data_IF_429455860577
#
_entry.id   IF_429455860577
#
_cell.length_a   1.000
_cell.length_b   1.000
_cell.length_c   1.000
_cell.angle_alpha   90.00
_cell.angle_beta   90.00
_cell.angle_gamma   90.00
#
_symmetry.space_group_name_H-M   'P 1'
#
loop_
_entity.id
_entity.type
_entity.pdbx_description
1 polymer ?
#
# COMPACT_ATOMS: atom_id res chain seq x y z
N UNK A 1 -24.41 3.35 6.13
CA UNK A 1 -25.22 4.54 5.82
C UNK A 1 -24.35 5.60 6.75
N UNK A 2 -23.59 5.64 7.47
CA UNK A 2 -22.76 6.88 7.81
C UNK A 2 -21.81 7.35 7.20
N UNK A 3 -21.23 6.47 6.01
CA UNK A 3 -19.75 6.37 6.04
C UNK A 3 -19.76 7.78 4.77
N UNK A 4 -20.87 7.63 3.80
CA UNK A 4 -21.31 8.62 2.59
C UNK A 4 -21.14 9.74 2.84
N UNK A 5 -21.84 10.04 4.38
CA UNK A 5 -22.80 11.53 4.77
C UNK A 5 -21.25 12.43 4.97
N UNK A 6 -19.76 11.29 5.19
CA UNK A 6 -18.44 11.60 5.78
C UNK A 6 -17.93 12.26 4.31
N UNK A 7 -17.99 11.16 3.57
CA UNK A 7 -17.30 11.54 2.19
C UNK A 7 -18.27 12.71 1.18
N UNK A 8 -18.94 12.89 0.95
CA UNK A 8 -20.07 13.98 0.46
C UNK A 8 -19.38 15.28 1.06
N UNK A 9 -19.42 14.79 2.58
CA UNK A 9 -19.05 16.30 3.21
C UNK A 9 -17.17 16.75 3.09
N UNK A 10 -16.80 15.46 2.87
CA UNK A 10 -15.15 15.99 3.14
C UNK A 10 -14.50 16.45 1.35
N UNK A 11 -15.40 15.45 0.68
CA UNK A 11 -15.26 15.82 -0.47
C UNK A 11 -14.93 16.80 -1.50
N UNK A 12 -16.75 17.33 -1.16
CA UNK A 12 -17.05 18.78 -1.33
C UNK A 12 -16.50 19.82 -0.56
N UNK A 13 -17.24 19.75 0.34
CA UNK A 13 -16.86 20.95 1.90
C UNK A 13 -15.22 20.94 2.18
N UNK A 14 -14.20 20.37 1.99
CA UNK A 14 -13.05 20.79 2.02
C UNK A 14 -12.66 22.19 1.40
N UNK A 15 -12.81 22.83 0.74
CA UNK A 15 -13.12 24.01 -0.27
C UNK A 15 -14.00 25.37 -0.07
N UNK A 16 -15.46 24.86 -0.09
CA UNK A 16 -16.56 25.88 0.10
C UNK A 16 -16.83 26.35 1.23
N UNK A 17 -16.87 25.71 2.42
CA UNK A 17 -17.70 26.54 4.16
C UNK A 17 -16.11 26.78 5.11
N UNK A 18 -14.92 26.17 4.73
CA UNK A 18 -14.20 26.94 5.33
C UNK A 18 -13.15 28.32 5.68
N UNK A 19 -14.50 28.82 3.85
CA UNK A 19 -13.77 30.50 3.98
C UNK A 19 -15.13 31.32 4.58
N UNK A 20 -16.75 30.81 5.42
CA UNK A 20 -17.12 31.36 5.54
C UNK A 20 -17.93 31.58 6.84
N UNK A 21 -18.00 30.26 7.65
CA UNK A 21 -18.23 29.90 8.91
C UNK A 21 -17.66 29.32 10.13
N UNK A 22 -17.01 30.24 10.94
CA UNK A 22 -16.31 29.40 12.05
C UNK A 22 -16.63 28.83 12.97
N UNK A 23 -16.53 27.29 12.07
CA UNK A 23 -16.95 26.31 12.76
C UNK A 23 -15.57 25.19 14.13
N UNK A 24 -16.06 25.28 15.13
CA UNK A 24 -15.40 24.68 16.04
C UNK A 24 -14.44 23.43 15.97
N UNK A 25 -13.25 23.31 16.52
CA UNK A 25 -12.93 22.24 16.34
C UNK A 25 -13.09 21.12 17.49
N UNK A 26 -14.18 20.80 17.53
CA UNK A 26 -14.82 19.35 18.53
C UNK A 26 -16.30 18.78 17.74
N UNK A 27 -15.63 17.86 16.90
CA UNK A 27 -16.18 16.50 16.92
C UNK A 27 -15.58 15.40 17.19
N UNK A 28 -16.09 14.77 18.54
CA UNK A 28 -15.78 13.22 19.15
C UNK A 28 -15.01 12.18 18.14
N UNK A 29 -14.41 11.20 18.60
CA UNK A 29 -14.42 9.92 18.38
C UNK A 29 -14.35 9.53 17.29
N UNK A 30 -12.99 8.41 17.14
CA UNK A 30 -13.09 7.72 16.26
C UNK A 30 -13.95 6.15 16.33
N UNK A 31 -14.06 6.24 17.44
CA UNK A 31 -14.74 4.49 18.12
C UNK A 31 -16.08 3.92 17.52
N UNK A 32 -16.43 3.34 17.20
CA UNK A 32 -18.45 2.62 16.99
C UNK A 32 -18.16 2.67 15.58
N UNK A 33 -17.82 1.69 15.01
CA UNK A 33 -18.40 0.61 13.55
C UNK A 33 -18.30 -0.51 13.80
N UNK A 34 -19.15 -1.98 13.93
CA UNK A 34 -18.13 -2.97 13.45
C UNK A 34 -18.19 -3.50 12.20
N UNK A 35 -16.50 -3.29 12.19
CA UNK A 35 -16.19 -5.23 10.47
C UNK A 35 -16.77 -5.36 10.12
N UNK A 36 -16.73 -4.80 8.89
CA UNK A 36 -16.81 -6.11 7.77
C UNK A 36 -16.52 -4.95 6.34
N UNK A 37 -15.48 -4.23 6.45
CA UNK A 37 -15.01 -3.97 5.53
C UNK A 37 -13.63 -4.62 4.57
N UNK A 38 -13.28 -5.42 3.59
CA UNK A 38 -12.13 -5.95 3.45
C UNK A 38 -11.10 -4.71 2.43
N UNK A 39 -11.38 -3.34 2.37
CA UNK A 39 -10.92 -2.43 1.80
C UNK A 39 -11.42 -0.97 2.58
N UNK A 40 -10.10 -0.35 2.93
CA UNK A 40 -10.75 1.02 3.59
C UNK A 40 -10.46 1.68 2.88
N UNK A 41 -11.69 2.68 3.06
CA UNK A 41 -11.65 4.16 1.79
C UNK A 41 -11.00 4.82 3.40
N UNK A 42 -9.53 5.48 2.60
CA UNK A 42 -8.94 6.42 3.51
C UNK A 42 -8.62 7.45 3.04
N UNK A 43 -7.73 8.92 4.08
CA UNK A 43 -7.23 9.55 4.16
C UNK A 43 -5.81 9.37 3.35
N UNK A 44 -5.69 9.71 1.81
CA UNK A 44 -4.81 9.18 1.24
C UNK A 44 -3.10 9.89 2.04
N UNK A 45 -3.30 10.85 2.77
CA UNK A 45 -2.20 11.54 3.69
C UNK A 45 -1.91 10.15 5.01
N UNK A 46 -2.26 9.32 4.84
CA UNK A 46 -2.14 8.25 6.50
C UNK A 46 -2.03 7.02 5.66
N UNK A 47 -2.59 6.28 4.56
CA UNK A 47 -3.12 5.09 4.01
C UNK A 47 -1.30 4.58 3.75
N UNK A 48 -0.52 4.53 4.88
CA UNK A 48 0.83 3.16 4.67
C UNK A 48 0.45 2.24 5.59
N UNK A 49 -0.77 1.39 5.89
CA UNK A 49 -0.64 0.40 6.42
C UNK A 49 -0.74 -1.08 5.71
N UNK A 50 -0.20 -2.30 6.12
CA UNK A 50 -0.32 -3.55 5.62
C UNK A 50 -1.38 -3.99 4.97
N UNK A 51 -2.35 -3.31 4.19
CA UNK A 51 -3.49 -3.54 4.34
C UNK A 51 -4.56 -2.74 2.98
N UNK A 52 -4.92 -3.71 2.22
CA UNK A 52 -5.53 -2.74 1.03
C UNK A 52 -6.83 -1.49 1.36
N UNK A 53 -6.63 -0.32 0.87
CA UNK A 53 -6.51 0.90 0.86
C UNK A 53 -6.97 1.88 -0.14
N UNK A 54 -8.22 1.94 -0.21
CA UNK A 54 -9.04 2.64 -1.33
C UNK A 54 -8.91 4.01 -1.21
N UNK A 55 -8.42 4.43 -2.25
CA UNK A 55 -8.17 6.38 -2.33
C UNK A 55 -8.97 6.73 -3.06
N UNK A 56 -9.96 8.11 -2.98
CA UNK A 56 -10.87 8.44 -4.09
C UNK A 56 -10.68 9.58 -4.33
N UNK A 57 -10.23 9.83 -5.63
CA UNK A 57 -9.67 11.09 -6.14
C UNK A 57 -10.61 12.47 -6.08
N UNK A 58 -10.15 13.49 -6.14
CA UNK A 58 -10.88 14.56 -6.13
C UNK A 58 -11.30 14.94 -7.36
N UNK A 59 -12.69 15.30 -8.01
CA UNK A 59 -12.33 15.61 -9.22
C UNK A 59 -12.19 16.63 -10.25
N UNK A 60 -11.74 17.47 -8.95
CA UNK A 60 -10.94 18.71 -10.02
C UNK A 60 -9.49 18.79 -9.70
N UNK A 61 -9.04 17.31 -9.37
CA UNK A 61 -7.72 17.17 -10.26
C UNK A 61 -7.93 16.83 -11.51
N UNK A 62 -6.44 17.81 -12.10
CA UNK A 62 -6.55 18.17 -13.59
C UNK A 62 -5.64 16.95 -14.40
N UNK A 63 -4.76 16.61 -13.37
CA UNK A 63 -3.62 15.36 -14.22
C UNK A 63 -4.32 13.78 -13.00
N UNK A 64 -5.20 12.73 -13.20
CA UNK A 64 -5.24 12.09 -12.34
C UNK A 64 -4.01 11.37 -12.33
N UNK A 65 -3.20 10.92 -13.34
CA UNK A 65 -2.25 10.16 -12.91
C UNK A 65 -0.67 10.52 -12.13
N UNK A 66 -0.42 11.88 -12.54
CA UNK A 66 0.24 12.80 -11.84
C UNK A 66 0.31 12.58 -10.18
N UNK A 67 -1.33 13.01 -10.24
CA UNK A 67 -1.56 13.27 -8.53
C UNK A 67 -1.48 11.50 -7.77
N UNK A 68 -1.72 10.21 -8.65
CA UNK A 68 -1.74 9.41 -7.84
C UNK A 68 -0.81 8.96 -7.94
N UNK A 69 0.37 9.09 -8.64
CA UNK A 69 2.05 9.34 -8.72
C UNK A 69 2.74 9.86 -7.92
N UNK A 70 2.49 10.79 -7.03
CA UNK A 70 2.89 11.73 -6.18
C UNK A 70 2.11 11.09 -4.67
N UNK A 71 0.92 10.65 -4.91
CA UNK A 71 0.51 9.57 -3.87
C UNK A 71 1.11 8.81 -3.78
N UNK A 72 1.70 8.23 -4.43
CA UNK A 72 2.84 6.47 -4.30
C UNK A 72 3.87 6.99 -3.27
N UNK A 73 4.44 8.30 -3.58
CA UNK A 73 5.77 8.82 -3.76
C UNK A 73 5.83 8.63 -1.56
N UNK A 74 5.08 9.47 -1.44
CA UNK A 74 4.46 10.19 0.64
C UNK A 74 3.43 9.46 1.34
N UNK A 75 3.62 9.41 2.23
CA UNK A 75 2.25 9.23 3.25
C UNK A 75 3.08 10.02 3.76
N UNK A 76 1.93 11.15 4.30
CA UNK A 76 2.36 12.49 5.16
C UNK A 76 3.93 13.09 4.74
N UNK A 77 4.36 12.80 6.52
CA UNK A 77 5.81 13.33 6.12
C UNK A 77 6.92 12.14 5.89
N UNK A 78 6.52 10.94 5.59
CA UNK A 78 7.39 10.34 5.16
C UNK A 78 7.23 9.17 3.88
N UNK A 79 7.98 8.63 3.70
CA UNK A 79 8.47 7.40 2.19
C UNK A 79 7.17 6.64 2.78
N UNK A 80 6.55 6.41 1.42
CA UNK A 80 5.70 5.42 1.30
C UNK A 80 5.83 3.92 1.22
N UNK A 81 5.76 3.03 2.26
CA UNK A 81 6.69 1.85 2.38
C UNK A 81 5.25 0.87 1.51
N UNK A 82 4.06 0.56 2.01
CA UNK A 82 3.53 -0.14 1.62
C UNK A 82 2.21 0.03 0.25
N UNK A 83 3.03 0.69 -1.28
CA UNK A 83 2.56 1.31 -2.55
C UNK A 83 1.79 0.18 -2.88
N UNK A 84 2.10 -0.91 -2.97
CA UNK A 84 1.10 -2.40 -3.57
C UNK A 84 -0.43 -1.79 -2.97
N UNK A 85 -0.37 -1.97 -1.75
CA UNK A 85 -1.59 -1.99 -0.99
C UNK A 85 -2.47 -0.98 -1.28
N UNK A 86 -2.08 0.02 -2.60
CA UNK A 86 -3.52 1.17 -2.85
C UNK A 86 -4.41 0.67 -3.91
N UNK A 87 -5.39 1.59 -3.93
CA UNK A 87 -6.06 1.10 -4.90
C UNK A 87 -7.02 2.10 -5.03
N UNK A 88 -7.13 3.37 -6.40
CA UNK A 88 -7.49 4.66 -6.52
C UNK A 88 -8.62 4.16 -7.81
N UNK A 89 -9.83 5.29 -7.31
CA UNK A 89 -11.05 5.33 -7.56
C UNK A 89 -10.51 7.12 -8.39
N UNK A 90 -10.97 7.04 -9.96
CA UNK A 90 -10.88 8.03 -10.66
C UNK A 90 -12.16 8.50 -11.05
N UNK A 91 -12.80 9.89 -11.03
CA UNK A 91 -13.68 10.43 -11.34
C UNK A 91 -14.00 10.09 -12.64
N UNK A 92 -14.83 10.35 -13.51
CA UNK A 92 -15.72 10.50 -14.75
C UNK A 92 -16.18 11.70 -14.40
N UNK A 93 -15.28 12.67 -14.64
CA UNK A 93 -15.88 14.23 -14.54
C UNK A 93 -17.09 14.79 -15.26
N UNK A 94 -17.15 14.23 -16.50
CA UNK A 94 -18.36 14.29 -17.39
C UNK A 94 -19.99 14.33 -16.39
N UNK A 95 -19.85 13.91 -15.38
CA UNK A 95 -21.24 13.73 -14.04
C UNK A 95 -20.50 14.67 -13.37
N UNK A 96 -19.84 15.67 -13.34
CA UNK A 96 -19.21 16.81 -12.36
C UNK A 96 -20.74 17.57 -12.09
N UNK A 97 -20.99 18.13 -12.80
CA UNK A 97 -22.05 18.83 -13.18
C UNK A 97 -23.48 18.69 -13.00
N UNK A 98 -23.02 17.22 -13.03
CA UNK A 98 -25.30 16.65 -12.75
C UNK A 98 -25.07 16.23 -11.21
N UNK A 99 -23.69 16.13 -10.75
CA UNK A 99 -24.06 15.59 -9.33
C UNK A 99 -23.87 17.34 -8.47
N UNK A 100 -23.04 17.92 -9.02
CA UNK A 100 -22.94 19.15 -8.20
C UNK A 100 -24.49 20.06 -7.85
N UNK A 101 -25.69 19.68 -8.97
CA UNK A 101 -26.84 20.48 -9.33
C UNK A 101 -27.85 19.22 -8.35
N UNK A 102 -27.39 18.02 -8.44
CA UNK A 102 -28.20 17.56 -7.13
C UNK A 102 -27.76 17.14 -5.68
N UNK A 103 -26.45 17.91 -5.38
CA UNK A 103 -25.92 18.44 -3.91
C UNK A 103 -26.71 19.18 -4.20
N UNK A 104 -26.78 20.79 -4.65
CA UNK A 104 -27.19 22.01 -4.65
C UNK A 104 -28.36 22.07 -4.21
N UNK A 105 -29.29 20.74 -4.77
CA UNK A 105 -30.52 20.79 -4.25
C UNK A 105 -30.99 19.78 -3.31
N UNK A 106 -30.13 18.37 -2.94
CA UNK A 106 -30.02 18.21 -1.42
C UNK A 106 -30.12 19.23 -0.11
N UNK A 107 -28.96 19.83 -0.42
CA UNK A 107 -28.66 20.77 0.72
C UNK A 107 -29.78 22.10 0.56
N UNK A 108 -30.00 22.21 -0.06
CA UNK A 108 -31.51 23.14 -0.41
C UNK A 108 -32.50 23.09 0.60
N UNK A 109 -32.59 21.24 0.16
CA UNK A 109 -34.08 20.73 1.18
C UNK A 109 -33.43 20.35 2.54
N UNK A 110 -32.08 20.03 2.74
CA UNK A 110 -31.65 19.87 4.25
C UNK A 110 -31.88 21.24 4.87
N UNK A 111 -31.38 22.25 4.48
CA UNK A 111 -32.27 23.68 4.80
C UNK A 111 -33.46 23.72 5.43
N UNK A 112 -34.33 23.17 4.14
CA UNK A 112 -35.61 23.22 4.77
C UNK A 112 -36.23 22.68 6.25
N UNK A 113 -35.69 21.33 5.63
CA UNK A 113 -35.86 20.26 7.14
C UNK A 113 -35.19 20.94 8.48
N UNK A 114 -34.52 22.16 8.13
CA UNK A 114 -33.86 22.11 9.71
C UNK A 114 -34.69 23.79 10.19
N UNK A 115 -35.33 24.05 9.39
CA UNK A 115 -35.90 25.08 9.45
C UNK A 115 -37.53 25.63 10.63
N UNK A 116 -37.71 26.43 11.19
CA UNK A 116 -38.63 26.48 12.11
C UNK A 116 -40.20 26.72 11.46
N UNK A 117 -40.20 27.20 9.91
CA UNK A 117 -41.31 26.74 9.13
C UNK A 117 -41.68 25.68 8.49
N UNK A 118 -40.65 24.39 8.63
CA UNK A 118 -40.70 23.28 8.22
C UNK A 118 -41.67 22.23 9.51
N UNK A 119 -41.49 22.67 10.82
CA UNK A 119 -42.19 22.50 12.00
C UNK A 119 -43.33 22.59 11.87
N UNK A 120 -44.00 24.10 11.41
CA UNK A 120 -45.10 24.75 10.95
C UNK A 120 -45.60 23.77 9.56
N UNK A 121 -45.58 23.09 9.31
CA UNK A 121 -46.23 22.26 7.89
C UNK A 121 -47.16 21.31 8.22
N UNK A 122 -48.00 21.36 7.87
CA UNK A 122 -48.64 20.07 7.60
C UNK A 122 -48.21 18.47 7.85
N UNK A 123 -48.40 17.27 8.44
CA UNK A 123 -48.08 16.58 8.24
C UNK A 123 -47.52 15.93 6.68
N UNK A 124 -48.73 15.90 5.95
CA UNK A 124 -48.33 15.64 4.51
C UNK A 124 -47.31 16.32 3.66
N UNK A 125 -47.38 17.55 3.67
CA UNK A 125 -46.11 18.15 3.53
C UNK A 125 -44.51 18.15 3.99
N UNK A 126 -44.66 17.37 5.10
CA UNK A 126 -43.53 17.50 6.15
C UNK A 126 -42.98 16.23 5.71
N UNK A 127 -44.03 14.92 5.39
CA UNK A 127 -43.86 13.80 4.41
C UNK A 127 -42.69 14.08 3.20
N UNK A 128 -43.71 14.66 2.39
CA UNK A 128 -42.97 14.63 1.02
C UNK A 128 -42.18 15.61 0.68
N UNK A 129 -41.56 16.09 1.30
CA UNK A 129 -40.15 17.13 1.76
C UNK A 129 -38.95 15.99 2.51
N UNK A 130 -39.33 15.19 3.28
CA UNK A 130 -38.71 13.95 3.85
C UNK A 130 -38.50 12.81 2.02
N UNK A 131 -39.59 12.76 1.85
CA UNK A 131 -39.34 12.07 0.71
C UNK A 131 -38.61 12.60 -0.39
N UNK A 132 -38.77 14.05 -1.09
CA UNK A 132 -37.90 14.23 -1.51
C UNK A 132 -36.55 14.01 -1.62
N UNK A 133 -36.30 14.64 0.18
CA UNK A 133 -34.49 14.37 0.44
C UNK A 133 -34.12 13.06 0.13
N UNK A 134 -34.50 12.16 0.23
CA UNK A 134 -34.15 10.71 0.63
C UNK A 134 -33.97 10.49 -1.26
N UNK A 135 -34.95 11.13 -1.69
CA UNK A 135 -35.07 10.82 -3.32
C UNK A 135 -33.33 11.11 -4.09
N UNK A 136 -33.31 11.98 -3.21
CA UNK A 136 -32.32 13.23 -3.65
C UNK A 136 -30.74 12.77 -3.38
N UNK A 137 -30.57 11.91 -2.02
CA UNK A 137 -29.77 11.18 -1.27
C UNK A 137 -29.24 10.06 -2.34
N UNK A 138 -30.50 9.37 -2.70
CA UNK A 138 -30.23 8.25 -3.31
C UNK A 138 -29.98 8.73 -4.62
N UNK A 139 -30.45 9.63 -5.47
CA UNK A 139 -29.72 9.67 -6.50
C UNK A 139 -27.98 10.44 -6.06
N UNK A 140 -27.99 11.05 -5.31
CA UNK A 140 -26.31 11.60 -5.00
C UNK A 140 -25.68 10.23 -5.19
N UNK A 141 -25.68 9.19 -4.08
CA UNK A 141 -25.35 7.97 -4.50
C UNK A 141 -25.40 7.20 -5.07
N UNK A 142 -25.97 7.13 -5.96
CA UNK A 142 -25.86 6.24 -7.50
C UNK A 142 -25.33 6.85 -8.57
N UNK A 143 -25.29 8.31 -8.17
CA UNK A 143 -24.54 9.48 -9.11
C UNK A 143 -23.27 8.77 -9.06
N UNK A 144 -22.69 9.08 -8.13
CA UNK A 144 -21.50 9.40 -7.22
C UNK A 144 -20.70 7.62 -7.49
N UNK A 145 -21.77 6.98 -7.28
CA UNK A 145 -21.19 5.51 -7.17
C UNK A 145 -21.05 5.25 -8.78
N UNK A 146 -21.61 5.92 -9.94
CA UNK A 146 -21.30 5.49 -11.34
C UNK A 146 -20.18 6.49 -11.96
N UNK A 147 -19.89 7.56 -11.19
CA UNK A 147 -18.63 8.66 -11.86
C UNK A 147 -17.37 7.67 -10.86
N UNK A 148 -17.22 7.14 -9.86
CA UNK A 148 -16.02 6.69 -9.60
C UNK A 148 -15.64 5.15 -10.06
N UNK A 149 -16.45 4.72 -11.23
CA UNK A 149 -16.02 3.09 -11.82
C UNK A 149 -14.45 2.71 -12.27
N UNK A 150 -13.61 3.71 -12.57
CA UNK A 150 -12.64 3.69 -13.08
C UNK A 150 -11.52 3.82 -11.73
N UNK A 151 -11.01 1.81 -12.07
CA UNK A 151 -10.20 2.00 -10.64
C UNK A 151 -8.54 1.69 -11.23
N UNK A 152 -7.79 2.00 -11.12
CA UNK A 152 -6.34 2.19 -11.24
C UNK A 152 -5.33 1.56 -9.79
N UNK A 153 -4.22 1.12 -10.30
CA UNK A 153 -3.50 0.47 -9.28
C UNK A 153 -1.83 0.82 -9.78
N UNK A 154 -1.03 0.92 -8.43
CA UNK A 154 0.52 0.93 -8.83
C UNK A 154 1.05 -0.13 -9.69
N UNK A 155 2.00 0.69 -10.55
CA UNK A 155 2.44 -0.73 -11.92
C UNK A 155 3.76 -0.43 -11.82
N UNK A 156 4.26 -0.89 -12.58
CA UNK A 156 6.13 -1.06 -12.56
C UNK A 156 6.38 0.69 -13.50
N UNK A 157 5.27 0.95 -14.35
CA UNK A 157 5.22 2.06 -15.22
C UNK A 157 4.75 3.20 -14.56
N UNK A 158 4.51 3.38 -13.13
CA UNK A 158 3.73 4.12 -12.23
C UNK A 158 2.49 3.86 -12.35
N UNK A 159 1.01 4.22 -12.97
CA UNK A 159 -0.10 3.78 -12.02
C UNK A 159 -1.05 2.96 -13.72
N UNK A 160 -1.60 2.24 -13.21
CA UNK A 160 -1.92 0.88 -14.22
C UNK A 160 -3.56 0.96 -14.05
N UNK A 161 -4.30 1.12 -15.01
CA UNK A 161 -5.89 1.14 -15.40
C UNK A 161 -5.92 -0.40 -15.10
N UNK A 162 -6.81 -0.96 -13.84
CA UNK A 162 -6.94 -2.44 -13.90
C UNK A 162 -8.19 -3.03 -14.69
N UNK A 163 -9.31 -2.22 -14.86
CA UNK A 163 -9.88 -2.00 -16.55
C UNK A 163 -10.99 -1.34 -16.38
N UNK A 164 -11.95 -0.83 -18.01
CA UNK A 164 -12.79 0.35 -18.20
C UNK A 164 -14.53 -0.23 -18.20
N UNK A 165 -15.47 0.34 -17.81
CA UNK A 165 -16.56 0.54 -18.34
C UNK A 165 -17.80 -0.63 -18.36
N UNK A 166 -17.34 -2.08 -18.49
CA UNK A 166 -18.24 -2.53 -18.50
C UNK A 166 -19.12 -4.06 -17.69
N UNK A 167 -18.09 -4.25 -16.66
CA UNK A 167 -18.26 -4.77 -15.49
C UNK A 167 -20.01 -3.74 -14.45
N UNK A 168 -20.99 -3.77 -15.06
CA UNK A 168 -22.16 -3.27 -13.93
C UNK A 168 -22.50 -4.47 -12.91
N UNK A 169 -21.62 -4.44 -12.02
CA UNK A 169 -22.08 -5.51 -10.80
C UNK A 169 -23.28 -5.30 -10.24
N UNK A 170 -24.09 -5.88 -10.52
CA UNK A 170 -25.47 -6.07 -9.82
C UNK A 170 -25.56 -5.81 -8.21
N UNK A 171 -26.55 -4.99 -7.91
CA UNK A 171 -26.78 -4.46 -6.56
C UNK A 171 -25.50 -4.02 -5.83
N UNK A 172 -24.64 -3.99 -6.07
CA UNK A 172 -23.87 -3.07 -5.73
C UNK A 172 -24.12 -1.58 -5.36
N UNK A 173 -23.69 -1.36 -3.89
CA UNK A 173 -24.34 0.07 -3.30
C UNK A 173 -22.91 0.71 -3.17
N UNK A 174 -21.90 0.58 -2.70
CA UNK A 174 -20.71 1.41 -2.45
C UNK A 174 -19.50 1.10 -3.51
N UNK A 175 -18.71 2.15 -3.22
CA UNK A 175 -17.45 2.16 -3.86
C UNK A 175 -16.34 1.27 -3.67
N UNK A 176 -16.24 0.81 -2.28
CA UNK A 176 -15.38 -0.40 -1.80
C UNK A 176 -15.81 -1.79 -2.09
N UNK A 177 -17.38 -1.71 -2.36
CA UNK A 177 -17.93 -3.10 -2.44
C UNK A 177 -17.40 -3.45 -4.22
N UNK A 178 -17.78 -2.28 -5.25
CA UNK A 178 -17.62 -2.15 -6.50
C UNK A 178 -15.84 -2.70 -6.62
N UNK A 179 -14.80 -1.82 -6.12
CA UNK A 179 -13.46 -2.21 -6.13
C UNK A 179 -13.45 -3.19 -5.70
N UNK A 180 -13.61 -3.95 -4.94
CA UNK A 180 -13.46 -5.26 -4.77
C UNK A 180 -13.91 -6.60 -5.68
N UNK A 181 -15.12 -6.23 -5.41
CA UNK A 181 -16.28 -7.40 -6.70
C UNK A 181 -15.08 -7.17 -8.09
N UNK A 182 -14.43 -5.93 -8.48
CA UNK A 182 -13.62 -5.76 -9.73
C UNK A 182 -12.27 -6.51 -9.40
N UNK A 183 -11.89 -6.31 -8.34
CA UNK A 183 -9.93 -6.84 -8.20
C UNK A 183 -10.33 -8.57 -7.95
N UNK A 184 -11.47 -8.65 -7.51
CA UNK A 184 -11.84 -10.31 -7.39
C UNK A 184 -11.47 -10.88 -8.53
N UNK A 185 -12.73 -10.38 -9.04
CA UNK A 185 -13.11 -10.68 -10.55
C UNK A 185 -11.77 -10.48 -11.47
N UNK A 186 -11.36 -9.85 -11.46
CA UNK A 186 -9.55 -9.63 -12.19
C UNK A 186 -8.52 -10.64 -11.80
N UNK A 187 -8.88 -11.00 -10.94
CA UNK A 187 -7.73 -12.17 -9.96
C UNK A 187 -6.45 -11.43 -9.33
N UNK A 188 -7.28 -9.80 -9.28
CA UNK A 188 -5.88 -9.17 -8.43
C UNK A 188 -5.99 -9.18 -7.07
N UNK A 189 -7.20 -9.28 -5.97
CA UNK A 189 -7.52 -8.97 -4.88
C UNK A 189 -7.37 -10.46 -4.56
N UNK A 190 -6.64 -11.01 -3.77
CA UNK A 190 -7.08 -12.69 -3.11
C UNK A 190 -6.99 -12.94 -1.91
N UNK A 191 -7.51 -14.11 -1.00
CA UNK A 191 -7.56 -14.39 0.48
C UNK A 191 -6.64 -15.22 0.47
N UNK A 192 -5.80 -15.79 -0.67
CA UNK A 192 -4.93 -16.88 -0.51
C UNK A 192 -4.08 -17.01 -1.36
N UNK A 193 -3.06 -16.98 -0.98
CA UNK A 193 -1.83 -17.66 -2.31
C UNK A 193 -1.59 -18.77 -2.32
N UNK A 194 -1.29 -19.06 -3.59
CA UNK A 194 -0.44 -21.00 -3.60
C UNK A 194 1.23 -20.88 -3.24
N UNK A 195 1.37 -21.92 -2.47
CA UNK A 195 3.37 -22.00 -1.89
C UNK A 195 3.79 -21.60 -2.97
N UNK A 196 3.38 -22.50 -4.09
CA UNK A 196 4.65 -22.12 -5.36
C UNK A 196 4.68 -20.94 -5.84
N UNK A 197 3.61 -20.09 -5.18
CA UNK A 197 4.42 -18.34 -5.65
C UNK A 197 5.25 -17.95 -4.49
N UNK A 198 4.73 -18.36 -3.17
CA UNK A 198 6.06 -17.73 -2.40
C UNK A 198 7.49 -18.83 -2.94
N UNK A 199 7.53 -19.97 -3.30
CA UNK A 199 8.82 -20.50 -4.17
C UNK A 199 9.66 -19.81 -5.00
N UNK A 200 8.48 -19.13 -5.80
CA UNK A 200 8.83 -18.18 -7.31
C UNK A 200 9.77 -17.34 -6.42
N UNK A 201 8.52 -16.55 -5.03
CA UNK A 201 9.70 -15.33 -4.85
C UNK A 201 10.60 -15.67 -4.28
N UNK A 202 11.18 -17.13 -3.39
CA UNK A 202 12.19 -17.58 -2.75
C UNK A 202 13.83 -17.58 -3.73
N UNK A 203 12.89 -18.02 -4.58
CA UNK A 203 13.99 -18.25 -6.10
C UNK A 203 14.23 -17.14 -6.70
N UNK A 204 13.78 -15.89 -6.91
CA UNK A 204 14.38 -14.53 -7.13
C UNK A 204 15.47 -14.01 -5.95
N UNK A 205 15.29 -14.36 -4.85
CA UNK A 205 15.62 -13.87 -4.02
C UNK A 205 17.28 -14.57 -3.32
N UNK A 206 17.65 -15.53 -4.04
CA UNK A 206 18.48 -16.46 -3.63
C UNK A 206 18.45 -17.70 -3.32
N UNK A 207 17.03 -18.08 -2.90
CA UNK A 207 16.81 -19.24 -1.86
C UNK A 207 16.68 -19.07 -0.42
N UNK A 208 16.85 -18.08 0.32
CA UNK A 208 16.68 -17.49 1.77
C UNK A 208 15.86 -16.27 1.77
N UNK A 209 15.00 -15.80 2.01
CA UNK A 209 13.54 -14.73 2.47
C UNK A 209 12.97 -14.75 3.70
N UNK A 210 13.58 -13.50 4.07
CA UNK A 210 12.90 -13.60 5.72
C UNK A 210 11.24 -12.99 5.81
N UNK A 211 10.51 -13.37 6.50
CA UNK A 211 9.39 -13.73 6.41
C UNK A 211 8.77 -11.84 6.67
N UNK A 212 9.66 -11.29 7.41
CA UNK A 212 9.60 -9.31 7.13
C UNK A 212 9.53 -9.20 5.95
N UNK A 213 10.73 -10.05 5.12
CA UNK A 213 10.90 -9.21 3.41
C UNK A 213 9.94 -9.97 2.65
N UNK A 214 8.99 -11.36 2.71
CA UNK A 214 7.95 -11.79 2.21
C UNK A 214 7.38 -10.95 2.13
N UNK A 215 6.65 -9.87 3.56
CA UNK A 215 5.29 -9.10 4.01
C UNK A 215 5.91 -7.96 3.22
N UNK A 216 7.09 -7.28 3.13
CA UNK A 216 7.22 -6.11 2.33
C UNK A 216 7.20 -6.30 0.97
N UNK A 217 7.40 -7.25 0.28
CA UNK A 217 7.39 -7.82 -1.20
C UNK A 217 5.61 -7.30 -1.33
N UNK A 218 4.78 -8.13 -0.79
CA UNK A 218 3.58 -8.47 -1.32
C UNK A 218 2.84 -7.00 -0.84
N UNK A 219 3.19 -6.16 0.01
CA UNK A 219 2.95 -4.86 0.50
C UNK A 219 3.25 -3.74 -0.61
N UNK A 220 4.76 -3.68 -0.92
CA UNK A 220 5.60 -2.40 -1.29
C UNK A 220 5.94 -2.87 -2.94
N UNK A 221 6.23 -4.03 -3.21
CA UNK A 221 6.58 -4.05 -5.11
C UNK A 221 5.00 -4.00 -5.43
N UNK A 222 5.31 -3.10 -6.35
CA UNK A 222 4.19 -3.21 -7.28
C UNK A 222 4.06 -4.16 -8.16
N UNK A 223 2.77 -4.04 -8.99
CA UNK A 223 2.50 -5.43 -9.36
C UNK A 223 1.90 -6.83 -9.16
N UNK A 224 2.42 -6.86 -7.80
CA UNK A 224 2.15 -8.43 -6.62
C UNK A 224 0.56 -8.11 -6.44
N UNK A 225 0.43 -9.29 -6.18
CA UNK A 225 -1.04 -9.24 -6.03
C UNK A 225 -1.82 -8.96 -4.67
N UNK A 226 -3.27 -7.80 -4.36
CA UNK A 226 -3.45 -7.71 -3.01
C UNK A 226 -3.79 -8.38 -2.51
N UNK A 227 -3.42 -9.31 -0.95
CA UNK A 227 -4.11 -9.87 -0.18
C UNK A 227 -4.94 -8.94 0.40
N UNK A 228 -5.80 -9.55 1.14
CA UNK A 228 -7.70 -8.96 1.79
C UNK A 228 -6.76 -8.82 3.51
N UNK A 229 -5.81 -9.86 3.90
CA UNK A 229 -5.33 -9.99 4.72
C UNK A 229 -3.59 -10.55 5.04
N UNK A 230 -2.56 -9.82 4.32
CA UNK A 230 -1.81 -10.24 4.03
C UNK A 230 -0.90 -11.47 5.15
N UNK A 231 -1.14 -11.10 6.06
CA UNK A 231 -0.46 -11.85 7.50
C UNK A 231 -1.24 -13.05 7.45
N UNK A 232 -2.05 -13.14 7.47
CA UNK A 232 -3.15 -14.98 7.27
C UNK A 232 -2.83 -15.40 6.15
N UNK A 233 -2.56 -14.59 4.49
CA UNK A 233 -2.78 -15.38 3.74
C UNK A 233 -1.30 -15.61 3.55
N UNK A 234 -0.03 -15.03 4.01
CA UNK A 234 1.07 -15.67 4.24
C UNK A 234 1.50 -16.88 5.04
N UNK A 235 1.23 -16.59 6.05
CA UNK A 235 1.13 -17.52 7.31
C UNK A 235 0.87 -19.18 6.97
N UNK A 236 -0.08 -19.12 6.14
CA UNK A 236 -1.15 -20.14 5.80
C UNK A 236 -0.22 -20.69 4.52
N UNK A 237 0.01 -19.92 3.48
CA UNK A 237 1.02 -20.21 2.37
C UNK A 237 1.98 -21.16 3.02
N UNK A 238 2.82 -20.39 3.72
CA UNK A 238 4.18 -20.84 4.42
C UNK A 238 3.42 -22.01 5.39
N UNK A 239 2.84 -22.19 5.87
CA UNK A 239 2.42 -23.99 6.57
C UNK A 239 2.27 -24.91 5.83
N UNK A 240 1.13 -24.43 4.79
CA UNK A 240 1.49 -25.58 3.63
C UNK A 240 3.02 -25.97 2.79
N UNK A 241 3.18 -24.93 2.51
CA UNK A 241 4.56 -24.99 1.44
C UNK A 241 5.51 -25.97 2.44
N UNK A 242 5.55 -25.61 3.66
CA UNK A 242 6.31 -26.59 4.28
C UNK A 242 5.64 -27.89 4.66
N UNK A 243 4.77 -27.99 5.06
CA UNK A 243 3.78 -29.06 5.30
C UNK A 243 4.26 -30.30 3.85
N UNK A 244 3.79 -29.63 2.39
CA UNK A 244 4.11 -30.35 1.49
C UNK A 244 5.50 -30.47 0.89
N UNK A 245 6.59 -29.51 1.39
CA UNK A 245 7.86 -29.31 1.54
C UNK A 245 8.51 -29.04 0.20
N UNK A 246 7.61 -28.17 -0.31
CA UNK A 246 8.34 -27.20 -1.41
C UNK A 246 9.09 -26.28 -0.92
N UNK A 247 9.42 -25.73 0.24
CA UNK A 247 10.58 -25.29 0.89
C UNK A 247 10.32 -25.23 2.19
N UNK A 248 11.49 -25.06 3.08
CA UNK A 248 11.51 -24.80 4.59
C UNK A 248 11.41 -23.68 5.00
N UNK A 249 11.17 -23.53 6.68
CA UNK A 249 10.98 -22.23 7.10
C UNK A 249 12.22 -22.99 8.51
N UNK A 250 12.90 -21.67 8.55
CA UNK A 250 14.30 -21.73 9.43
C UNK A 250 13.63 -20.57 11.19
N UNK A 251 13.79 -21.31 11.93
CA UNK A 251 13.47 -20.37 12.74
C UNK A 251 14.54 -20.72 14.12
N UNK A 252 15.81 -19.68 14.48
CA UNK A 252 16.92 -19.79 15.03
C UNK A 252 17.53 -21.14 14.48
N UNK A 253 17.64 -21.96 15.18
CA UNK A 253 18.35 -23.32 15.24
C UNK A 253 17.81 -24.52 14.74
N UNK A 254 16.48 -23.96 14.90
CA UNK A 254 15.26 -25.38 13.86
C UNK A 254 15.24 -25.13 12.47
N UNK A 255 15.01 -26.18 11.68
CA UNK A 255 14.67 -26.24 10.64
C UNK A 255 13.58 -26.88 10.15
N UNK A 256 11.89 -26.61 9.48
CA UNK A 256 10.80 -27.02 9.78
C UNK A 256 10.58 -27.55 8.12
N UNK A 257 10.66 -28.71 7.82
CA UNK A 257 10.21 -29.78 6.47
C UNK A 257 10.01 -30.65 6.16
N UNK A 258 8.40 -30.53 5.20
CA UNK A 258 7.40 -31.77 5.60
C UNK A 258 6.81 -31.89 7.08
N UNK A 259 7.02 -31.02 7.53
CA UNK A 259 6.09 -30.98 9.16
C UNK A 259 5.08 -29.33 9.28
N UNK A 260 4.46 -30.03 10.15
CA UNK A 260 3.78 -28.74 10.85
C UNK A 260 4.70 -27.84 11.42
N UNK A 261 4.50 -26.23 11.19
CA UNK A 261 4.87 -25.30 12.10
C UNK A 261 4.00 -24.80 12.87
N UNK A 262 4.64 -24.58 14.19
CA UNK A 262 3.44 -23.87 14.67
C UNK A 262 3.52 -22.44 14.74
N UNK A 263 2.43 -21.65 15.39
CA UNK A 263 1.95 -20.65 14.77
C UNK A 263 2.81 -19.74 15.39
N UNK A 264 3.08 -20.23 16.89
CA UNK A 264 4.01 -19.36 17.79
C UNK A 264 5.21 -19.31 16.89
N UNK A 265 5.84 -19.67 16.41
CA UNK A 265 7.66 -19.80 15.50
C UNK A 265 7.40 -18.80 14.39
N UNK A 266 5.87 -18.62 13.94
CA UNK A 266 5.64 -17.70 12.45
C UNK A 266 5.11 -16.27 13.23
N UNK A 267 5.05 -16.08 14.52
CA UNK A 267 4.66 -15.05 15.14
C UNK A 267 5.93 -14.01 15.74
N UNK A 268 6.50 -15.12 15.84
CA UNK A 268 8.24 -14.57 16.02
C UNK A 268 8.92 -13.92 14.51
N UNK A 269 9.26 -12.73 14.63
CA UNK A 269 9.79 -12.20 13.47
C UNK A 269 11.26 -12.64 12.88
N UNK A 270 11.78 -13.58 13.58
CA UNK A 270 12.89 -13.74 13.21
C UNK A 270 13.06 -15.49 12.22
N UNK A 271 11.96 -15.53 11.67
CA UNK A 271 11.62 -16.26 10.43
C UNK A 271 11.91 -16.40 9.15
N UNK A 272 12.82 -17.28 8.84
CA UNK A 272 13.55 -17.32 7.48
C UNK A 272 13.22 -18.44 6.40
N UNK A 273 12.48 -18.08 5.45
CA UNK A 273 11.98 -19.23 4.26
C UNK A 273 13.27 -19.63 3.24
N UNK A 274 13.37 -21.23 3.42
CA UNK A 274 15.06 -21.49 2.80
C UNK A 274 14.32 -22.83 1.96
N UNK A 275 15.20 -22.71 0.40
CA UNK A 275 14.34 -23.75 -0.06
C UNK A 275 14.88 -24.83 -0.01
N UNK A 276 14.01 -26.00 -0.56
CA UNK A 276 13.69 -27.52 0.08
C UNK A 276 14.92 -28.24 -0.23
N UNK A 277 15.27 -29.06 1.19
CA UNK A 277 16.78 -29.92 0.23
C UNK A 277 16.42 -30.46 -0.52
N UNK A 278 15.05 -31.44 -1.00
CA UNK A 278 14.84 -32.26 -1.47
C UNK A 278 14.91 -32.14 -3.58
N UNK A 279 15.28 -30.45 -3.93
CA UNK A 279 15.71 -30.52 -4.95
C UNK A 279 17.48 -30.18 -5.31
N UNK A 280 18.40 -30.38 -4.33
CA UNK A 280 19.42 -30.47 -4.30
C UNK A 280 19.62 -31.68 -5.63
N UNK A 281 19.32 -32.20 -6.73
CA UNK A 281 19.90 -32.85 -7.02
C UNK A 281 20.95 -32.85 -8.01
N UNK A 282 22.75 -33.37 -7.17
CA UNK A 282 23.70 -33.77 -8.11
C UNK A 282 23.75 -33.17 -8.78
N UNK A 283 25.54 -32.65 -9.09
CA UNK A 283 26.53 -32.52 -9.83
C UNK A 283 27.49 -33.42 -8.86
N UNK A 284 28.36 -34.52 -8.90
CA UNK A 284 28.54 -34.96 -8.36
C UNK A 284 30.39 -34.74 -8.67
N UNK A 285 30.79 -33.69 -7.28
CA UNK A 285 32.41 -34.02 -7.54
C UNK A 285 33.27 -32.44 -7.00
N UNK A 286 33.34 -32.41 -5.71
CA UNK A 286 34.66 -31.83 -5.31
C UNK A 286 34.26 -32.54 -4.04
N UNK A 287 35.43 -32.96 -3.77
CA UNK A 287 36.13 -33.12 -2.35
C UNK A 287 36.02 -32.09 -1.09
N UNK A 288 35.90 -32.80 0.14
CA UNK A 288 36.11 -32.18 1.53
C UNK A 288 37.03 -30.82 1.32
N UNK A 289 36.62 -29.90 1.48
CA UNK A 289 37.16 -28.83 2.95
C UNK A 289 36.42 -28.14 3.30
N UNK A 290 36.96 -28.40 4.59
CA UNK A 290 35.78 -27.18 6.25
C UNK A 290 37.06 -25.42 5.68
N UNK A 291 35.50 -24.97 5.86
CA UNK A 291 35.68 -23.50 5.08
C UNK A 291 36.68 -22.75 6.64
N UNK A 292 37.91 -22.61 6.51
CA UNK A 292 38.86 -22.33 7.06
C UNK A 292 38.44 -20.59 7.12
N UNK A 293 38.53 -20.23 8.74
CA UNK A 293 37.92 -18.42 8.53
C UNK A 293 38.61 -17.53 8.25
N UNK A 294 38.95 -17.84 6.87
CA UNK A 294 38.97 -16.61 6.21
C UNK A 294 38.70 -14.94 5.67
N UNK A 295 39.41 -14.05 6.23
CA UNK A 295 39.13 -12.89 5.84
C UNK A 295 38.46 -12.84 4.17
N UNK A 296 37.21 -12.50 4.65
CA UNK A 296 35.96 -12.27 2.96
C UNK A 296 36.08 -11.23 3.10
N UNK A 297 36.28 -10.68 1.44
CA UNK A 297 35.97 -9.20 1.13
C UNK A 297 34.28 -9.04 0.71
N UNK A 298 33.18 -8.40 0.46
CA UNK A 298 32.08 -7.87 -0.10
C UNK A 298 32.51 -7.28 -0.87
N UNK A 299 32.05 -7.12 -1.99
CA UNK A 299 32.22 -5.83 -3.05
C UNK A 299 30.90 -6.09 -3.81
N UNK A 300 29.98 -4.78 -3.49
CA UNK A 300 28.30 -5.04 -4.18
C UNK A 300 28.83 -3.71 -5.02
N UNK A 301 28.17 -4.20 -6.46
CA UNK A 301 28.29 -2.85 -7.63
C UNK A 301 26.88 -2.49 -8.10
N UNK A 302 25.84 -1.52 -7.61
CA UNK A 302 24.89 -1.51 -7.71
C UNK A 302 24.39 0.12 -7.95
N UNK A 303 23.42 0.78 -8.77
CA UNK A 303 22.87 1.98 -9.34
C UNK A 303 22.78 2.60 -7.69
N UNK A 304 22.99 4.12 -7.84
CA UNK A 304 22.67 5.26 -6.88
C UNK A 304 21.23 5.31 -6.86
N UNK A 305 20.40 5.03 -7.88
CA UNK A 305 19.00 4.60 -7.51
C UNK A 305 18.14 3.85 -6.69
N UNK A 306 19.30 2.75 -6.59
CA UNK A 306 19.29 1.31 -5.60
C UNK A 306 19.93 1.21 -4.03
N UNK A 307 19.72 2.21 -3.43
CA UNK A 307 20.53 2.44 -2.55
C UNK A 307 19.82 1.96 -1.29
N UNK A 308 18.57 1.51 -1.31
CA UNK A 308 17.90 0.80 -0.10
C UNK A 308 18.18 -0.47 0.11
N UNK A 309 18.44 -1.64 -0.51
CA UNK A 309 19.31 -2.96 -0.91
C UNK A 309 20.75 -2.71 0.18
N UNK A 310 21.18 -1.61 0.00
CA UNK A 310 22.46 -1.05 0.48
C UNK A 310 22.41 -0.82 2.45
N UNK A 311 21.03 -0.18 2.11
CA UNK A 311 20.94 0.41 3.76
C UNK A 311 20.29 -0.96 4.78
N UNK A 312 19.65 -1.96 3.98
CA UNK A 312 18.90 -3.34 4.48
C UNK A 312 20.54 -4.38 4.36
N UNK A 313 21.30 -4.13 3.94
CA UNK A 313 22.99 -4.83 4.03
C UNK A 313 23.07 -4.13 4.98
N UNK A 314 23.56 -2.90 5.15
CA UNK A 314 24.67 -2.58 6.56
C UNK A 314 23.73 -2.65 7.81
N UNK A 315 22.48 -3.12 7.78
CA UNK A 315 21.68 -3.04 9.27
C UNK A 315 22.25 -4.45 9.90
N UNK A 316 22.14 -5.96 8.27
CA UNK A 316 22.97 -7.04 9.13
C UNK A 316 24.26 -7.13 9.36
N UNK A 317 25.12 -6.39 9.08
CA UNK A 317 26.56 -6.01 8.97
C UNK A 317 26.69 -5.41 10.05
N UNK A 318 25.53 -4.53 11.20
CA UNK A 318 26.09 -3.75 12.55
C UNK A 318 26.17 -4.95 13.62
N UNK A 319 26.40 -6.30 13.38
CA UNK A 319 26.65 -7.02 14.23
C UNK A 319 28.36 -7.61 14.55
N UNK A 320 28.86 -7.05 13.07
CA UNK A 320 30.28 -7.70 13.59
C UNK A 320 31.08 -6.68 13.27
N UNK A 321 31.48 -6.64 14.78
CA UNK A 321 32.24 -5.53 15.85
C UNK A 321 33.81 -5.20 15.12
N UNK A 322 34.12 -6.23 14.43
CA UNK A 322 35.64 -5.98 13.60
C UNK A 322 35.55 -6.18 12.57
N UNK A 323 34.30 -5.95 11.65
CA UNK A 323 34.38 -5.72 10.41
C UNK A 323 34.30 -3.94 9.82
N UNK A 324 35.19 -3.55 8.98
CA UNK A 324 35.04 -2.38 8.11
C UNK A 324 34.57 -2.55 6.91
N UNK A 325 33.39 -1.08 6.96
CA UNK A 325 32.37 -1.12 5.62
C UNK A 325 32.88 -0.01 4.53
N UNK A 326 33.34 0.07 3.69
CA UNK A 326 33.58 0.98 2.76
C UNK A 326 32.40 0.74 1.61
N UNK A 327 32.02 2.55 1.60
CA UNK A 327 31.41 2.76 0.33
C UNK A 327 31.81 3.36 -0.45
N UNK A 328 32.30 3.40 -1.81
CA UNK A 328 32.96 3.36 -3.13
C UNK A 328 31.58 4.32 -4.25
N UNK A 329 31.15 5.62 -4.26
CA UNK A 329 30.69 5.98 -5.53
C UNK A 329 31.29 6.66 -6.28
N UNK A 330 31.31 6.08 -7.61
CA UNK A 330 31.73 6.67 -8.78
C UNK A 330 30.82 7.25 -9.25
N UNK A 331 30.90 8.69 -9.76
CA UNK A 331 30.24 9.43 -10.37
C UNK A 331 31.02 10.30 -11.64
N UNK A 332 31.10 9.64 -12.62
CA UNK A 332 30.73 10.00 -14.11
C UNK A 332 30.67 11.26 -14.54
N UNK A 333 29.66 11.58 -13.53
CA UNK A 333 29.02 13.28 -14.49
C UNK A 333 28.98 13.97 -13.40
N UNK A 334 30.23 14.10 -12.25
CA UNK A 334 30.77 15.61 -11.13
C UNK A 334 29.55 15.98 -10.71
N UNK A 335 28.35 15.47 -10.87
CA UNK A 335 27.29 15.91 -9.97
C UNK A 335 27.82 15.92 -8.34
N UNK A 336 28.22 15.21 -8.12
CA UNK A 336 29.03 14.94 -6.47
C UNK A 336 30.31 16.21 -5.71
N UNK A 337 30.34 16.87 -7.02
CA UNK A 337 31.20 17.77 -6.64
C UNK A 337 30.29 18.83 -6.22
N UNK A 338 29.21 18.99 -6.52
CA UNK A 338 27.95 20.16 -5.75
C UNK A 338 27.68 19.57 -4.62
N UNK A 339 27.66 18.36 -3.92
CA UNK A 339 27.07 17.97 -2.85
C UNK A 339 28.43 17.61 -1.90
N UNK A 340 29.40 17.65 -2.10
CA UNK A 340 30.85 17.53 -1.17
C UNK A 340 30.69 17.91 -0.01
N UNK A 341 30.35 19.42 0.43
CA UNK A 341 30.56 20.37 1.79
C UNK A 341 29.12 19.31 2.34
N UNK A 342 28.06 19.06 2.03
CA UNK A 342 27.17 18.45 2.84
C UNK A 342 27.29 16.90 3.01
N UNK A 343 27.69 16.51 2.49
CA UNK A 343 27.59 15.07 2.19
C UNK A 343 28.99 15.27 3.82
N UNK A 344 30.53 15.71 3.55
CA UNK A 344 31.28 15.76 4.27
C UNK A 344 30.71 15.98 6.05
N UNK A 345 29.87 17.44 5.72
CA UNK A 345 29.25 17.59 7.11
C UNK A 345 28.78 16.53 7.52
N UNK A 346 27.69 16.00 7.09
CA UNK A 346 26.99 14.54 6.99
C UNK A 346 27.68 13.60 8.17
N UNK A 347 28.94 13.46 7.29
CA UNK A 347 29.54 12.11 7.19
C UNK A 347 30.01 12.09 8.42
N UNK A 348 30.70 13.48 8.85
CA UNK A 348 31.39 13.75 10.07
C UNK A 348 30.81 13.87 10.68
N UNK A 349 29.44 13.97 10.81
CA UNK A 349 28.68 14.33 12.68
C UNK A 349 28.06 12.95 12.99
N UNK A 350 28.69 11.86 12.00
CA UNK A 350 28.02 10.29 12.17
C UNK A 350 29.59 9.56 12.38
N UNK A 351 30.74 10.56 12.61
CA UNK A 351 32.22 9.61 12.91
C UNK A 351 32.71 9.24 11.74
N UNK A 352 31.88 9.13 11.07
CA UNK A 352 32.91 8.49 9.41
C UNK A 352 34.11 9.13 9.40
N UNK A 353 34.79 8.64 8.40
CA UNK A 353 36.24 9.01 7.68
C UNK A 353 35.94 9.05 6.36
N UNK A 354 36.03 10.35 5.45
CA UNK A 354 36.02 10.46 4.21
C UNK A 354 37.53 11.08 3.43
N UNK A 355 37.57 9.62 2.44
CA UNK A 355 38.50 10.39 1.62
C UNK A 355 37.67 11.14 -0.04
N UNK A 356 38.60 11.77 -0.60
CA UNK A 356 38.20 12.12 -1.91
C UNK A 356 39.42 12.39 -2.79
N UNK A 357 38.94 11.30 -4.07
CA UNK A 357 39.84 11.17 -4.92
C UNK A 357 39.45 11.82 -6.35
N UNK A 358 40.40 12.92 -6.60
CA UNK A 358 39.92 13.27 -8.18
C UNK A 358 40.62 12.77 -8.69
N UNK A 359 40.13 12.44 -10.01
CA UNK A 359 40.47 11.81 -11.01
C UNK A 359 41.08 12.61 -11.71
N UNK A 360 42.61 13.02 -11.87
CA UNK A 360 42.95 13.84 -12.62
C UNK A 360 43.31 13.10 -14.17
N UNK A 361 42.77 14.00 -15.03
CA UNK A 361 41.92 13.95 -16.40
C UNK A 361 43.27 14.12 -17.38
#
# INVERSE_FOLDING_TARGET
MGALNKYVRCAFFQREVCNSTGWDKRSKSAAEYPLYTHITIVDWSRANEPIPALVVLPPEVANPEEWMMQVLESAGGSIRTNKNMLVFLTPDTTQLVALRGLVRRYLALEEVTHSPSFREMEPEDREQVQEQLREKQAGIEGLFLKMYQDVYRPGASGVKKVSSATSAFPGVKTLDEYARQLLEKTGILLERIAPEYLQGVLQENGGEVSLSQVNTIFTGVVDQPLLKNPKEAITGAIREGVRQGIFGVQAGSRTFVGEEVPEEVLKNGNVVLVASPKKQEKDPGTVASSPESGAVTLTVQISANLLYPLLQAAQRLRGLEKATVLLRVDDPTGAMRRLKQELEKLLRDYGCTVEWEERQS
#
